data_IF_286706787147
#
_entry.id   IF_286706787147
#
_cell.length_a   1.000
_cell.length_b   1.000
_cell.length_c   1.000
_cell.angle_alpha   90.00
_cell.angle_beta   90.00
_cell.angle_gamma   90.00
#
_symmetry.space_group_name_H-M   'P 1'
#
loop_
_entity.id
_entity.type
_entity.pdbx_description
1 polymer ?
#
# COMPACT_ATOMS: atom_id res chain seq x y z
N UNK A 1 -18.64 21.65 -2.03
CA UNK A 1 -18.27 21.19 -3.57
C UNK A 1 -16.82 20.86 -4.52
N UNK A 2 -16.92 19.46 -5.19
CA UNK A 2 -15.52 19.24 -5.07
C UNK A 2 -14.94 20.08 -6.08
N UNK A 3 -13.76 20.88 -6.21
CA UNK A 3 -12.86 21.45 -6.52
C UNK A 3 -12.10 21.38 -8.06
N UNK A 4 -12.38 19.74 -8.45
CA UNK A 4 -11.55 18.70 -8.43
C UNK A 4 -12.23 18.49 -10.19
N UNK A 5 -11.06 19.14 -10.97
CA UNK A 5 -11.58 18.25 -11.95
C UNK A 5 -10.49 16.99 -12.61
N UNK A 6 -11.75 16.16 -12.74
CA UNK A 6 -11.19 14.57 -13.07
C UNK A 6 -10.24 14.51 -14.10
N UNK A 7 -9.05 14.21 -14.53
CA UNK A 7 -8.42 13.83 -15.73
C UNK A 7 -9.26 12.22 -16.15
N UNK A 8 -9.51 12.56 -17.70
CA UNK A 8 -10.36 11.47 -18.42
C UNK A 8 -9.38 10.36 -18.22
N UNK A 9 -8.26 9.75 -18.42
CA UNK A 9 -7.89 8.27 -17.55
C UNK A 9 -8.59 8.13 -16.48
N UNK A 10 -8.92 9.25 -15.46
CA UNK A 10 -9.87 8.14 -14.59
C UNK A 10 -11.12 7.07 -14.43
N UNK A 11 -11.41 7.14 -15.63
CA UNK A 11 -12.72 6.37 -16.02
C UNK A 11 -12.11 4.82 -16.22
N UNK A 12 -11.13 5.17 -16.97
CA UNK A 12 -10.17 3.56 -17.21
C UNK A 12 -9.58 3.35 -16.23
N UNK A 13 -9.27 3.73 -15.21
CA UNK A 13 -8.47 3.48 -13.99
C UNK A 13 -9.51 3.05 -12.63
N UNK A 14 -10.53 3.30 -13.45
CA UNK A 14 -11.96 2.82 -11.85
C UNK A 14 -12.91 2.63 -12.86
N UNK A 15 -12.56 0.85 -12.93
CA UNK A 15 -13.64 -0.26 -13.35
C UNK A 15 -14.65 -0.43 -12.06
N UNK A 16 -15.83 0.09 -11.87
CA UNK A 16 -16.59 -0.10 -10.96
C UNK A 16 -17.66 -1.60 -10.82
N UNK A 17 -17.96 -1.99 -12.49
CA UNK A 17 -18.17 -3.28 -12.53
C UNK A 17 -17.41 -4.49 -12.83
N UNK A 18 -15.89 -4.60 -12.96
CA UNK A 18 -15.28 -5.61 -13.50
C UNK A 18 -14.48 -6.03 -12.18
N UNK A 19 -14.72 -5.11 -11.09
CA UNK A 19 -13.57 -5.68 -10.08
C UNK A 19 -12.20 -4.94 -10.02
N UNK A 20 -11.41 -5.87 -9.38
CA UNK A 20 -9.95 -5.34 -9.60
C UNK A 20 -9.15 -4.96 -10.78
N UNK A 21 -8.64 -4.11 -11.12
CA UNK A 21 -8.05 -4.20 -12.08
C UNK A 21 -6.77 -3.49 -12.09
N UNK A 22 -5.56 -3.97 -12.71
CA UNK A 22 -4.11 -3.14 -12.93
C UNK A 22 -3.80 -1.99 -13.86
N UNK A 23 -2.74 -1.59 -13.60
CA UNK A 23 -2.84 -0.34 -14.37
C UNK A 23 -1.52 0.20 -14.47
N UNK A 24 -0.46 0.87 -15.02
CA UNK A 24 0.60 1.65 -14.72
C UNK A 24 0.61 3.18 -15.68
N UNK A 25 0.86 4.17 -15.15
CA UNK A 25 0.39 5.72 -15.45
C UNK A 25 1.65 6.19 -14.96
N UNK A 26 2.11 6.59 -16.30
CA UNK A 26 3.52 7.44 -16.12
C UNK A 26 2.81 8.98 -16.33
N UNK A 27 3.82 9.94 -16.08
CA UNK A 27 3.40 10.97 -15.95
C UNK A 27 4.80 11.70 -15.62
N UNK A 28 4.98 13.31 -15.94
CA UNK A 28 6.06 14.54 -15.10
C UNK A 28 5.45 14.45 -13.94
N UNK A 29 6.80 15.30 -13.38
CA UNK A 29 6.53 15.98 -12.39
C UNK A 29 5.74 17.23 -12.27
N UNK A 30 4.48 16.84 -11.35
CA UNK A 30 3.42 18.36 -11.48
C UNK A 30 2.58 18.01 -12.41
N UNK A 31 2.02 16.65 -13.03
CA UNK A 31 1.35 16.30 -14.39
C UNK A 31 0.23 15.76 -13.75
N UNK A 32 -0.26 15.92 -12.23
CA UNK A 32 -1.39 15.41 -11.28
C UNK A 32 -1.51 14.30 -10.79
N UNK A 33 -0.19 13.07 -10.99
CA UNK A 33 -0.38 12.00 -10.57
C UNK A 33 -1.26 11.23 -9.03
N UNK A 34 -0.33 12.37 -8.39
CA UNK A 34 -1.05 12.11 -6.73
C UNK A 34 -2.82 13.27 -6.87
N UNK A 35 -3.11 13.70 -7.21
CA UNK A 35 -4.50 13.97 -7.31
C UNK A 35 -5.37 13.18 -8.27
N UNK A 36 -4.52 12.58 -9.53
CA UNK A 36 -5.63 11.26 -9.97
C UNK A 36 -5.50 10.13 -9.17
N UNK A 37 -4.24 9.61 -8.29
CA UNK A 37 -4.82 8.47 -7.15
C UNK A 37 -5.56 8.99 -6.46
N UNK A 38 -5.36 10.11 -5.59
CA UNK A 38 -7.06 10.55 -4.81
C UNK A 38 -8.03 10.19 -5.34
N UNK A 39 -8.19 11.24 -6.33
CA UNK A 39 -9.39 10.36 -6.95
C UNK A 39 -9.73 9.41 -7.05
N UNK A 40 -9.20 8.56 -7.93
CA UNK A 40 -8.97 6.71 -8.11
C UNK A 40 -9.22 6.00 -6.75
N UNK A 41 -8.42 6.40 -5.64
CA UNK A 41 -8.82 5.90 -4.09
C UNK A 41 -10.02 6.65 -3.42
N UNK A 42 -10.25 7.63 -4.16
CA UNK A 42 -11.96 7.96 -3.68
C UNK A 42 -12.78 7.52 -3.97
N UNK A 43 -13.23 7.39 -5.25
CA UNK A 43 -14.07 6.59 -6.16
C UNK A 43 -14.35 4.98 -5.73
N UNK A 44 -12.93 4.03 -5.54
CA UNK A 44 -12.96 3.09 -5.05
C UNK A 44 -13.42 2.71 -3.40
N UNK A 45 -13.15 3.49 -2.92
CA UNK A 45 -13.67 3.52 -1.33
C UNK A 45 -15.38 3.74 -1.27
N UNK A 46 -15.51 4.68 -2.22
CA UNK A 46 -16.60 4.88 -2.35
C UNK A 46 -17.47 4.00 -2.90
N UNK A 47 -17.03 3.16 -3.52
CA UNK A 47 -18.07 1.93 -4.25
C UNK A 47 -17.93 0.66 -3.04
N UNK A 48 -16.94 0.78 -1.93
CA UNK A 48 -16.56 -0.42 -1.12
C UNK A 48 -16.60 -1.85 -1.38
N UNK A 49 -16.64 -2.03 -2.90
CA UNK A 49 -16.56 -3.32 -2.98
C UNK A 49 -15.67 -3.97 -2.92
N UNK A 50 -14.17 -3.45 -3.08
CA UNK A 50 -13.06 -3.62 -3.25
C UNK A 50 -11.88 -3.10 -2.12
N UNK A 51 -11.02 -4.17 -1.27
CA UNK A 51 -9.86 -3.24 -0.41
C UNK A 51 -9.17 -2.69 -0.83
N UNK A 52 -9.57 -0.87 -0.56
CA UNK A 52 -8.46 -0.12 -1.31
C UNK A 52 -7.29 0.28 -0.34
N UNK A 53 -6.05 -0.26 -0.61
CA UNK A 53 -4.86 0.26 0.15
C UNK A 53 -3.91 1.66 -0.83
N UNK A 54 -3.35 1.95 -0.16
CA UNK A 54 -2.72 3.47 -0.56
C UNK A 54 -0.60 3.30 0.03
N UNK A 55 0.00 3.09 -1.01
CA UNK A 55 1.00 3.15 -0.44
C UNK A 55 1.88 4.69 -1.36
N UNK A 56 1.75 5.49 -0.31
CA UNK A 56 2.60 7.10 -0.36
C UNK A 56 3.71 6.95 -0.23
N UNK A 57 4.26 6.44 0.91
CA UNK A 57 5.44 6.53 1.23
C UNK A 57 6.23 5.00 1.37
N UNK A 58 7.05 4.43 0.86
CA UNK A 58 7.57 3.37 0.74
C UNK A 58 9.49 3.42 1.56
N UNK A 59 9.76 4.28 2.37
CA UNK A 59 10.98 4.86 2.87
C UNK A 59 11.05 3.20 4.50
N UNK A 60 9.74 3.79 4.83
CA UNK A 60 9.57 3.03 6.23
C UNK A 60 9.58 1.26 6.00
N UNK A 61 9.70 0.71 4.76
CA UNK A 61 9.72 -1.00 4.56
C UNK A 61 11.26 -0.69 3.79
N UNK A 62 12.36 0.42 2.98
CA UNK A 62 13.34 0.49 2.73
C UNK A 62 14.50 0.68 4.06
N UNK A 63 13.94 1.40 4.91
CA UNK A 63 14.78 1.41 5.91
C UNK A 63 14.64 0.05 6.49
N UNK A 64 13.83 -0.61 6.82
CA UNK A 64 13.61 -2.05 7.75
C UNK A 64 14.91 -2.91 6.58
N UNK A 65 14.46 -2.89 5.38
CA UNK A 65 15.43 -3.84 4.47
C UNK A 65 16.78 -3.33 4.69
N UNK A 66 17.31 -1.80 4.54
CA UNK A 66 18.58 -1.47 4.47
C UNK A 66 18.89 -1.86 6.03
N UNK A 67 18.67 -1.63 7.23
CA UNK A 67 18.82 -2.48 8.64
C UNK A 67 19.56 -3.18 8.43
N UNK A 68 18.68 -4.39 8.34
CA UNK A 68 18.71 -5.92 7.57
C UNK A 68 20.06 -6.32 6.88
N UNK A 69 19.83 -5.92 5.58
CA UNK A 69 21.16 -5.62 4.61
C UNK A 69 22.43 -5.56 5.31
N UNK A 70 22.44 -4.13 5.97
CA UNK A 70 23.37 -3.65 6.88
C UNK A 70 24.24 -4.94 7.41
N UNK A 71 23.44 -5.66 8.31
CA UNK A 71 24.11 -6.53 8.90
C UNK A 71 25.23 -7.93 8.04
N UNK A 72 24.41 -7.65 7.14
CA UNK A 72 24.96 -8.81 5.93
C UNK A 72 26.63 -8.14 5.80
N UNK A 73 28.01 -8.57 5.52
CA UNK A 73 29.36 -8.37 5.23
C UNK A 73 29.55 -7.69 3.73
N UNK A 74 27.94 -7.69 2.81
CA UNK A 74 28.41 -7.42 1.56
C UNK A 74 27.63 -5.85 1.24
N UNK A 75 28.56 -4.91 1.65
CA UNK A 75 28.07 -3.63 1.78
C UNK A 75 27.81 -2.65 0.31
N UNK A 76 28.15 -3.09 -0.91
CA UNK A 76 28.22 -3.03 -2.21
C UNK A 76 26.72 -2.97 -2.96
N UNK A 77 25.43 -2.19 -3.67
CA UNK A 77 24.59 -2.00 -4.25
C UNK A 77 23.10 -2.61 -2.97
N UNK A 78 23.13 -1.64 -2.22
CA UNK A 78 21.71 -1.91 -1.29
C UNK A 78 20.64 -2.39 -1.80
N UNK A 79 19.96 -1.48 -2.76
CA UNK A 79 18.45 -1.36 -3.18
C UNK A 79 18.91 -2.66 -4.81
N UNK A 80 19.93 -2.48 -5.33
CA UNK A 80 19.92 -3.74 -6.28
C UNK A 80 19.02 -5.08 -6.09
N UNK A 81 19.16 -5.64 -4.94
CA UNK A 81 19.01 -6.62 -3.93
C UNK A 81 17.45 -7.36 -3.75
N UNK A 82 16.90 -6.26 -3.96
CA UNK A 82 15.31 -6.02 -3.35
C UNK A 82 15.25 -6.98 -4.77
N UNK A 83 14.31 -7.95 -3.95
CA UNK A 83 13.48 -9.28 -5.40
C UNK A 83 12.11 -8.64 -5.14
N UNK A 84 11.51 -9.84 -6.23
CA UNK A 84 9.92 -9.68 -5.88
C UNK A 84 9.16 -10.53 -4.76
N UNK A 85 9.86 -11.29 -3.79
CA UNK A 85 9.21 -11.76 -2.59
C UNK A 85 9.57 -10.35 -1.33
N UNK A 86 10.47 -9.88 -1.48
CA UNK A 86 10.59 -8.51 -0.87
C UNK A 86 9.57 -7.80 -0.94
N UNK A 87 8.80 -7.34 -2.71
CA UNK A 87 7.62 -6.36 -2.48
C UNK A 87 6.61 -7.01 -2.43
N UNK A 88 6.25 -8.85 -2.52
CA UNK A 88 5.13 -8.91 -1.93
C UNK A 88 5.28 -9.07 -0.51
N UNK A 89 6.35 -8.88 0.00
CA UNK A 89 6.18 -8.93 1.46
C UNK A 89 5.64 -7.52 1.94
N UNK A 90 5.91 -6.11 1.07
CA UNK A 90 5.69 -4.85 1.28
C UNK A 90 4.13 -4.79 1.17
N UNK A 91 3.38 -5.60 -0.29
CA UNK A 91 2.46 -5.70 -0.25
C UNK A 91 1.48 -6.16 0.92
N UNK A 92 1.93 -7.21 1.25
CA UNK A 92 1.50 -8.32 2.54
C UNK A 92 1.34 -7.59 3.61
N UNK A 93 2.01 -6.20 3.71
CA UNK A 93 2.30 -5.56 4.44
C UNK A 93 1.62 -4.14 5.23
N UNK A 94 1.51 -3.60 3.93
CA UNK A 94 0.69 -2.36 3.97
C UNK A 94 -0.79 -2.81 3.50
N UNK A 95 -1.39 -4.33 3.15
CA UNK A 95 -2.57 -4.33 2.83
C UNK A 95 -3.15 -5.01 4.32
N UNK A 96 -2.35 -5.82 5.13
CA UNK A 96 -2.59 -6.10 6.21
C UNK A 96 -3.06 -4.97 7.19
N UNK A 97 -2.31 -4.06 7.37
CA UNK A 97 -2.28 -2.73 7.81
C UNK A 97 -3.80 -2.05 7.73
N UNK A 98 -4.01 -1.83 6.00
CA UNK A 98 -5.25 -1.09 6.11
C UNK A 98 -6.61 -2.43 6.36
N UNK A 99 -6.28 -3.43 6.14
CA UNK A 99 -7.51 -4.66 6.76
C UNK A 99 -7.16 -4.91 8.13
N UNK A 100 -6.89 -4.66 8.73
CA UNK A 100 -7.00 -3.89 10.32
C UNK A 100 -7.52 -2.92 10.57
N UNK A 101 -7.30 -1.47 9.74
CA UNK A 101 -8.60 -0.18 10.10
C UNK A 101 -9.65 -0.53 9.98
N UNK A 102 -9.91 -1.21 8.07
CA UNK A 102 -11.13 -1.88 8.08
C UNK A 102 -12.19 -2.65 8.77
N UNK A 103 -11.46 -3.76 9.64
CA UNK A 103 -11.93 -4.79 10.72
C UNK A 103 -12.54 -3.58 12.26
N UNK A 104 -11.81 -2.92 12.41
CA UNK A 104 -12.24 -1.91 13.54
C UNK A 104 -13.44 -1.11 12.97
N UNK A 105 -13.63 -0.75 11.60
CA UNK A 105 -14.77 -0.26 11.63
C UNK A 105 -15.99 -1.12 11.41
N UNK A 106 -15.88 -2.38 10.86
CA UNK A 106 -16.93 -3.07 10.01
C UNK A 106 -16.22 -4.67 10.71
N UNK A 107 -16.18 -4.48 12.08
CA UNK A 107 -16.39 -6.17 12.78
C UNK A 107 -17.16 -7.34 12.23
N UNK A 108 -18.28 -6.98 11.57
CA UNK A 108 -19.37 -7.97 11.16
C UNK A 108 -18.17 -8.91 9.96
N UNK A 109 -17.64 -8.34 9.44
CA UNK A 109 -16.63 -9.37 8.56
C UNK A 109 -15.51 -10.26 8.78
N UNK A 110 -15.15 -10.45 9.74
CA UNK A 110 -14.63 -10.86 10.59
C UNK A 110 -15.57 -12.63 10.93
N UNK A 111 -17.12 -12.37 11.33
CA UNK A 111 -17.92 -13.31 11.45
C UNK A 111 -18.36 -14.29 9.85
N UNK A 112 -18.06 -13.62 8.61
CA UNK A 112 -17.81 -14.53 7.90
C UNK A 112 -16.67 -15.59 7.61
N UNK A 113 -15.98 -15.43 8.31
CA UNK A 113 -14.82 -16.16 8.16
C UNK A 113 -14.68 -17.48 8.94
N UNK A 114 -14.28 -18.32 8.29
CA UNK A 114 -14.19 -19.75 9.43
C UNK A 114 -13.15 -19.15 10.29
N UNK A 115 -13.27 -21.01 11.55
CA UNK A 115 -12.01 -20.73 12.48
C UNK A 115 -10.64 -20.55 12.01
N UNK A 116 -10.76 -21.50 10.85
CA UNK A 116 -9.54 -21.82 10.58
C UNK A 116 -8.96 -20.32 9.67
N UNK A 117 -10.01 -19.70 8.49
CA UNK A 117 -9.28 -18.31 8.17
C UNK A 117 -9.31 -17.30 9.06
N UNK A 118 -9.95 -17.04 10.13
CA UNK A 118 -9.01 -16.24 11.36
C UNK A 118 -8.05 -16.64 12.20
N UNK A 119 -7.61 -18.00 12.16
CA UNK A 119 -6.08 -18.42 12.23
C UNK A 119 -5.63 -18.02 11.50
N UNK A 120 -5.59 -18.39 10.26
CA UNK A 120 -4.60 -17.86 8.92
C UNK A 120 -4.30 -16.26 9.09
N UNK A 121 -5.61 -15.64 9.06
CA UNK A 121 -6.01 -13.97 9.22
C UNK A 121 -4.55 -13.46 10.09
N UNK A 122 -5.15 -14.02 11.28
CA UNK A 122 -4.12 -13.77 12.50
C UNK A 122 -2.72 -13.99 12.78
N UNK A 123 -2.30 -14.81 11.67
CA UNK A 123 -0.60 -15.15 11.45
C UNK A 123 -0.30 -14.18 10.33
N UNK A 124 -1.18 -13.92 9.25
CA UNK A 124 -0.83 -12.92 8.87
C UNK A 124 -0.77 -11.60 9.54
N UNK A 125 -1.56 -11.25 10.39
CA UNK A 125 -1.38 -10.15 10.73
C UNK A 125 -0.15 -9.83 12.01
N UNK A 126 -0.30 -10.81 12.36
CA UNK A 126 1.24 -11.00 13.37
C UNK A 126 2.27 -10.16 12.66
N UNK A 127 2.49 -11.12 11.47
CA UNK A 127 3.79 -11.16 10.39
C UNK A 127 4.08 -9.66 10.03
N UNK A 128 2.86 -9.69 9.11
CA UNK A 128 2.90 -8.78 8.15
C UNK A 128 2.62 -6.97 8.80
N UNK A 129 1.58 -7.28 9.72
CA UNK A 129 0.96 -5.52 10.16
C UNK A 129 2.96 -5.16 10.79
N UNK A 130 2.77 -3.91 9.85
CA UNK A 130 4.14 -3.12 10.28
C UNK A 130 3.29 -1.98 11.48
N UNK A 131 4.62 -2.32 12.30
CA UNK A 131 3.96 -1.43 14.21
C UNK A 131 4.55 -0.34 14.14
N UNK A 132 4.02 0.79 12.98
CA UNK A 132 4.17 2.24 12.81
C UNK A 132 3.07 3.23 14.32
N UNK A 133 2.56 2.46 13.93
CA UNK A 133 1.06 2.99 15.07
C UNK A 133 0.83 2.67 16.13
N UNK A 134 1.51 1.63 17.03
CA UNK A 134 1.61 0.70 18.05
C UNK A 134 0.18 -0.75 17.94
N UNK A 135 -0.64 -0.31 17.04
CA UNK A 135 -2.00 -1.22 17.40
C UNK A 135 -2.06 -2.54 16.96
N UNK A 136 -0.65 -3.15 16.31
CA UNK A 136 -0.66 -4.15 16.25
C UNK A 136 -1.19 -5.65 17.16
N UNK A 137 -0.54 -4.96 18.59
CA UNK A 137 -0.91 -5.91 19.46
C UNK A 137 -2.30 -5.86 20.08
N UNK A 138 -3.01 -5.03 19.92
CA UNK A 138 -4.53 -4.80 20.07
C UNK A 138 -5.36 -5.50 19.08
N UNK A 139 -4.94 -5.61 17.79
CA UNK A 139 -5.46 -6.37 16.59
C UNK A 139 -5.13 -7.79 16.11
N UNK A 140 -3.46 -8.26 16.72
CA UNK A 140 -3.44 -9.82 16.99
C UNK A 140 -4.45 -10.36 18.38
N UNK A 141 -4.10 -9.50 19.36
CA UNK A 141 -5.43 -10.33 20.25
C UNK A 141 -6.64 -10.16 20.45
N UNK A 142 -7.24 -9.40 19.40
CA UNK A 142 -8.59 -9.37 18.80
C UNK A 142 -8.63 -10.43 18.13
N UNK A 143 -8.00 -10.54 17.18
CA UNK A 143 -8.49 -11.64 16.37
C UNK A 143 -7.66 -12.50 16.95
N UNK A 144 -7.01 -13.50 18.23
CA UNK A 144 -6.77 -14.40 18.67
C UNK A 144 -8.16 -14.82 19.98
N UNK A 145 -8.42 -13.78 19.79
CA UNK A 145 -10.02 -14.33 20.66
C UNK A 145 -11.04 -14.43 20.22
N UNK A 146 -11.09 -13.93 18.76
CA UNK A 146 -11.85 -14.54 18.18
C UNK A 146 -11.69 -15.31 17.39
N UNK A 147 -10.72 -16.07 17.04
CA UNK A 147 -10.34 -17.40 16.72
C UNK A 147 -10.05 -18.49 17.54
N UNK A 148 -10.12 -18.65 19.21
CA UNK A 148 -10.08 -19.17 19.74
C UNK A 148 -11.27 -20.65 20.23
N UNK A 149 -11.76 -21.30 19.50
CA UNK A 149 -12.81 -22.35 20.02
C UNK A 149 -12.96 -22.18 21.78
N UNK A 150 -13.57 -21.66 22.14
CA UNK A 150 -14.00 -21.93 23.37
C UNK A 150 -13.67 -23.05 24.51
N UNK A 151 -14.84 -24.15 23.69
CA UNK A 151 -14.56 -25.75 24.17
C UNK A 151 -13.45 -26.00 24.18
N UNK A 152 -12.31 -25.66 23.23
CA UNK A 152 -10.72 -25.92 23.61
C UNK A 152 -10.44 -25.69 24.77
N UNK A 153 -10.67 -24.41 24.80
CA UNK A 153 -10.26 -24.10 26.10
C UNK A 153 -10.74 -24.70 27.46
N UNK A 154 -11.88 -24.78 27.31
CA UNK A 154 -12.94 -25.36 28.30
C UNK A 154 -12.12 -26.89 28.81
N UNK A 155 -11.87 -27.98 27.82
CA UNK A 155 -11.70 -28.93 27.26
C UNK A 155 -10.39 -29.30 28.61
N UNK A 156 -9.00 -27.82 27.85
CA UNK A 156 -8.09 -27.91 29.03
C UNK A 156 -8.03 -27.61 30.33
N UNK A 157 -8.98 -27.21 30.62
CA UNK A 157 -9.29 -26.42 32.04
C UNK A 157 -10.00 -27.80 33.27
N UNK A 158 -10.83 -28.44 32.47
CA UNK A 158 -11.05 -29.65 32.66
C UNK A 158 -10.04 -30.66 32.86
N UNK A 159 -9.17 -30.79 32.09
CA UNK A 159 -8.45 -32.13 32.23
C UNK A 159 -7.09 -31.76 32.93
N UNK A 160 -6.69 -30.19 32.89
CA UNK A 160 -5.71 -29.56 34.15
C UNK A 160 -6.66 -29.82 35.74
N UNK A 161 -7.94 -29.37 35.79
CA UNK A 161 -8.46 -29.40 37.14
C UNK A 161 -8.64 -31.29 37.59
N UNK A 162 -8.92 -32.42 36.74
CA UNK A 162 -9.03 -33.37 37.08
C UNK A 162 -7.47 -34.12 37.33
N UNK A 163 -6.10 -33.88 36.47
CA UNK A 163 -5.28 -33.86 36.53
C UNK A 163 -4.98 -33.42 38.46
N UNK A 164 -5.33 -32.29 38.54
CA UNK A 164 -5.12 -31.55 39.93
C UNK A 164 -5.70 -32.15 40.56
N UNK A 165 -6.25 -32.89 40.63
CA UNK A 165 -7.37 -33.00 41.62
C UNK A 165 -6.86 -34.63 41.71
N UNK A 166 -6.63 -35.99 40.67
CA UNK A 166 -5.65 -36.92 40.95
C UNK A 166 -4.48 -36.62 42.03
N UNK A 167 -3.65 -35.48 41.72
CA UNK A 167 -2.44 -35.56 42.49
C UNK A 167 -2.84 -34.82 43.72
N UNK A 168 -3.92 -33.91 44.72
CA UNK A 168 -4.20 -34.20 45.33
C UNK A 168 -4.79 -35.05 46.28
N UNK A 169 -5.55 -36.07 45.78
CA UNK A 169 -5.86 -37.28 46.57
C UNK A 169 -5.28 -37.92 47.92
N UNK A 170 -4.01 -38.21 47.13
CA UNK A 170 -3.12 -38.59 48.37
C UNK A 170 -2.69 -37.58 49.89
N UNK A 171 -3.02 -36.03 49.51
CA UNK A 171 -2.22 -35.57 50.69
C UNK A 171 -4.05 -35.39 51.21
N UNK A 172 -5.08 -35.11 50.66
CA UNK A 172 -6.28 -35.39 51.39
C UNK A 172 -6.64 -36.41 52.44
N UNK A 173 -5.74 -37.77 51.71
CA UNK A 173 -5.92 -38.97 52.79
C UNK A 173 -4.81 -38.78 53.98
N UNK A 174 -3.67 -38.36 53.99
CA UNK A 174 -2.95 -37.75 55.07
C UNK A 174 -3.86 -36.96 55.19
N UNK A 175 -4.64 -36.04 55.75
CA UNK A 175 -5.11 -34.93 56.45
C UNK A 175 -6.22 -35.87 57.10
N UNK A 176 -6.38 -37.27 56.76
CA UNK A 176 -7.75 -37.96 57.52
C UNK A 176 -9.48 -37.62 57.35
N UNK A 177 -9.70 -36.26 56.15
CA UNK A 177 -11.04 -36.14 55.90
C UNK A 177 -11.67 -37.18 55.28
N UNK A 178 -11.19 -38.37 54.51
CA UNK A 178 -11.71 -38.85 53.17
C UNK A 178 -10.91 -40.13 53.41
N UNK A 179 -11.45 -41.66 53.43
CA UNK A 179 -11.25 -43.02 53.45
C UNK A 179 -11.31 -43.58 52.12
N UNK A 180 -10.29 -43.78 51.94
CA UNK A 180 -10.00 -44.34 50.12
C UNK A 180 -9.48 -45.46 50.06
N UNK A 181 -9.48 -46.83 49.68
CA UNK A 181 -8.89 -47.78 50.04
C UNK A 181 -7.20 -47.30 49.46
N UNK A 182 -6.20 -47.73 50.22
CA UNK A 182 -5.07 -47.27 49.98
C UNK A 182 -4.39 -48.13 48.40
N UNK A 183 -5.04 -49.28 48.07
CA UNK A 183 -4.76 -49.79 46.81
C UNK A 183 -4.89 -48.90 45.51
N UNK A 184 -5.86 -47.64 45.64
CA UNK A 184 -6.71 -47.14 44.53
C UNK A 184 -6.29 -45.44 44.45
N UNK A 185 -5.00 -45.62 45.82
CA UNK A 185 -4.83 -44.13 45.78
C UNK A 185 -3.49 -43.29 44.90
N UNK A 186 -2.45 -44.67 44.85
CA UNK A 186 -1.24 -44.58 44.09
C UNK A 186 -1.67 -44.72 42.29
N UNK A 187 -2.57 -45.29 42.09
CA UNK A 187 -2.94 -44.83 40.95
C UNK A 187 -3.90 -43.99 40.25
N UNK A 188 -4.70 -43.55 41.12
CA UNK A 188 -5.25 -42.11 40.67
C UNK A 188 -4.29 -41.25 40.76
N UNK A 189 -3.07 -41.30 41.64
CA UNK A 189 -2.13 -40.07 41.36
C UNK A 189 -1.33 -40.00 40.95
N UNK A 190 -1.14 -41.42 40.04
CA UNK A 190 -0.27 -41.42 38.93
C UNK A 190 -0.86 -40.99 37.66
N UNK A 191 -2.22 -41.54 37.42
CA UNK A 191 -2.61 -40.97 36.41
C UNK A 191 -3.07 -39.69 35.93
N UNK A 192 -3.62 -38.84 37.26
CA UNK A 192 -3.58 -37.30 37.56
C UNK A 192 -1.84 -36.64 37.05
N UNK A 193 -1.10 -37.28 37.79
CA UNK A 193 0.56 -36.87 37.25
C UNK A 193 1.01 -37.06 36.17
N UNK A 194 0.49 -38.68 35.30
CA UNK A 194 1.08 -38.54 33.93
C UNK A 194 0.01 -37.57 33.39
N UNK A 195 -0.95 -37.22 33.32
CA UNK A 195 -2.03 -36.04 32.91
C UNK A 195 -1.69 -34.87 32.76
N UNK A 196 -1.23 -33.99 34.07
CA UNK A 196 -0.39 -33.32 33.69
C UNK A 196 0.89 -33.05 33.14
N UNK A 197 1.69 -33.94 33.51
CA UNK A 197 3.12 -34.22 32.22
C UNK A 197 2.53 -34.66 31.12
N UNK A 198 2.00 -35.11 30.55
CA UNK A 198 1.04 -35.02 29.40
C UNK A 198 0.96 -33.70 29.04
N UNK A 199 0.08 -32.73 29.43
CA UNK A 199 -0.50 -31.02 29.35
C UNK A 199 0.90 -30.64 28.76
N UNK A 200 2.10 -30.91 29.79
CA UNK A 200 3.17 -29.91 30.38
C UNK A 200 4.34 -30.19 28.93
N UNK A 201 4.37 -31.52 28.64
CA UNK A 201 5.01 -32.09 27.41
C UNK A 201 4.62 -31.62 26.13
N UNK A 202 3.08 -31.66 25.83
CA UNK A 202 2.69 -31.21 25.02
C UNK A 202 2.60 -29.59 24.77
N UNK A 203 2.28 -28.37 25.99
CA UNK A 203 2.66 -27.27 26.01
C UNK A 203 4.37 -26.82 25.12
N UNK A 204 4.87 -27.68 25.78
CA UNK A 204 6.48 -27.11 25.47
C UNK A 204 6.74 -27.59 24.07
N UNK A 205 6.45 -28.91 23.91
CA UNK A 205 6.42 -29.46 22.49
C UNK A 205 5.72 -28.44 21.48
N UNK A 206 4.88 -27.64 21.80
CA UNK A 206 4.26 -26.72 20.97
C UNK A 206 5.06 -25.08 21.15
N UNK A 207 5.40 -25.21 22.09
CA UNK A 207 6.34 -23.73 22.17
C UNK A 207 8.03 -23.78 21.37
N UNK A 208 8.29 -24.53 21.71
CA UNK A 208 9.63 -25.26 20.49
C UNK A 208 9.38 -25.07 19.06
N UNK A 209 8.35 -25.65 18.77
CA UNK A 209 7.86 -25.92 17.38
C UNK A 209 7.90 -24.67 16.52
N UNK A 210 6.92 -23.51 18.00
CA UNK A 210 6.24 -22.07 17.61
C UNK A 210 7.95 -21.46 17.44
N UNK A 211 8.82 -21.45 18.42
CA UNK A 211 10.27 -20.72 18.22
C UNK A 211 10.74 -21.39 16.91
N UNK A 212 10.78 -22.30 16.46
CA UNK A 212 11.50 -23.17 15.23
C UNK A 212 10.51 -22.35 14.31
N UNK A 213 9.29 -22.32 14.00
CA UNK A 213 8.88 -21.89 12.69
C UNK A 213 8.77 -20.32 12.75
N UNK A 214 9.14 -19.51 13.85
CA UNK A 214 9.45 -17.78 14.11
C UNK A 214 10.79 -17.71 13.69
N UNK A 215 11.51 -18.41 14.44
CA UNK A 215 12.63 -18.40 13.56
C UNK A 215 12.80 -18.23 11.76
N UNK A 216 12.59 -19.56 10.93
CA UNK A 216 12.23 -20.21 9.84
C UNK A 216 11.87 -18.13 9.67
N UNK A 217 10.94 -18.14 9.42
CA UNK A 217 9.89 -17.03 8.85
C UNK A 217 10.24 -15.75 9.26
N UNK A 218 10.95 -15.38 10.53
CA UNK A 218 11.89 -14.16 10.53
C UNK A 218 13.58 -13.88 9.57
N UNK A 219 13.58 -15.04 9.14
CA UNK A 219 15.28 -14.97 8.57
C UNK A 219 14.85 -15.13 7.05
N UNK A 220 13.43 -15.24 7.02
CA UNK A 220 13.45 -14.64 5.20
C UNK A 220 12.45 -13.22 5.26
N UNK A 221 12.42 -12.68 5.92
CA UNK A 221 11.83 -11.30 6.38
C UNK A 221 12.59 -10.54 5.67
N UNK A 222 12.81 -9.36 4.72
CA UNK A 222 14.21 -8.39 4.52
C UNK A 222 12.97 -6.93 4.64
N UNK A 223 11.94 -6.98 4.61
CA UNK A 223 11.61 -5.27 4.17
C UNK A 223 10.45 -5.32 5.61
N UNK A 224 10.46 -6.33 6.24
CA UNK A 224 9.34 -6.42 7.44
C UNK A 224 10.43 -6.41 8.84
N UNK A 225 10.06 -6.51 9.98
CA UNK A 225 9.87 -6.91 11.08
C UNK A 225 8.95 -7.07 12.11
N UNK A 226 8.76 -8.42 12.05
CA UNK A 226 7.87 -9.46 12.49
C UNK A 226 7.98 -9.48 14.08
N UNK A 227 7.21 -9.07 15.01
CA UNK A 227 7.16 -8.87 16.37
C UNK A 227 7.38 -10.64 17.24
N UNK A 228 8.34 -11.10 17.67
CA UNK A 228 8.82 -12.18 18.03
C UNK A 228 8.03 -12.96 19.08
N UNK A 229 7.06 -11.58 19.95
CA UNK A 229 6.33 -12.30 20.77
C UNK A 229 5.24 -12.72 20.35
N UNK A 230 4.19 -11.52 19.50
CA UNK A 230 3.25 -11.81 19.20
C UNK A 230 3.13 -13.13 18.49
N UNK A 231 4.14 -13.00 17.39
CA UNK A 231 4.00 -14.08 16.63
C UNK A 231 3.84 -15.25 17.10
N UNK A 232 4.91 -15.63 17.97
CA UNK A 232 5.29 -16.77 19.13
C UNK A 232 3.74 -17.41 19.95
N UNK A 233 3.42 -15.86 20.20
CA UNK A 233 1.90 -15.96 20.82
C UNK A 233 0.62 -16.58 19.67
N UNK A 234 0.76 -16.44 18.48
CA UNK A 234 0.04 -16.73 17.78
C UNK A 234 0.39 -17.73 17.46
N UNK A 235 1.41 -18.52 17.01
CA UNK A 235 1.54 -20.16 16.67
C UNK A 235 1.37 -20.95 17.94
N UNK A 236 1.46 -20.30 19.17
CA UNK A 236 1.32 -21.17 20.23
C UNK A 236 -0.36 -21.74 20.64
N UNK A 237 -1.26 -20.12 20.10
CA UNK A 237 -2.97 -20.39 20.79
C UNK A 237 -3.68 -21.19 19.31
N UNK A 238 -2.87 -20.77 18.01
CA UNK A 238 -3.54 -21.73 16.99
C UNK A 238 -3.44 -22.68 16.60
N UNK A 239 -4.30 -23.52 16.20
CA UNK A 239 -4.53 -24.94 15.54
C UNK A 239 -3.71 -25.52 14.88
N UNK A 240 -3.02 -26.23 15.03
CA UNK A 240 -1.66 -27.12 14.43
C UNK A 240 -1.91 -26.78 12.58
N UNK A 241 -3.20 -26.69 12.16
CA UNK A 241 -3.75 -27.04 10.51
C UNK A 241 -3.33 -25.40 10.17
N UNK A 242 -3.14 -24.64 10.69
CA UNK A 242 -2.78 -22.96 10.26
C UNK A 242 -1.68 -22.72 10.52
N UNK A 243 -0.53 -23.20 10.89
CA UNK A 243 0.86 -22.64 10.85
C UNK A 243 1.33 -22.77 9.32
N UNK A 244 0.53 -24.56 8.62
CA UNK A 244 1.56 -24.48 7.13
C UNK A 244 1.66 -23.70 6.37
N UNK A 245 0.90 -22.60 6.40
CA UNK A 245 0.52 -21.03 5.25
C UNK A 245 2.15 -20.69 4.96
N UNK A 246 2.56 -20.72 6.31
CA UNK A 246 3.33 -19.61 6.76
C UNK A 246 5.20 -20.48 6.65
N UNK A 247 4.98 -21.62 6.78
CA UNK A 247 5.98 -22.56 6.85
C UNK A 247 6.43 -23.76 5.83
N UNK A 248 5.38 -24.11 5.21
CA UNK A 248 5.79 -24.54 3.71
C UNK A 248 7.24 -24.68 3.36
N UNK A 249 7.68 -25.81 3.49
CA UNK A 249 9.21 -25.59 3.22
C UNK A 249 9.94 -26.18 1.96
N UNK A 250 9.59 -26.66 1.19
CA UNK A 250 10.36 -26.68 -0.26
C UNK A 250 10.24 -25.84 -1.12
N UNK A 251 9.27 -24.51 -1.14
CA UNK A 251 9.38 -24.23 -2.54
C UNK A 251 10.48 -22.66 -2.26
N UNK A 252 10.38 -21.94 -3.54
CA UNK A 252 11.34 -21.15 -3.31
C UNK A 252 10.41 -19.92 -2.57
N UNK A 253 11.34 -18.81 -1.79
CA UNK A 253 10.52 -17.59 -1.27
C UNK A 253 9.93 -16.93 -1.74
N UNK A 254 10.29 -16.60 -3.47
CA UNK A 254 9.14 -16.25 -4.04
C UNK A 254 7.62 -16.96 -4.18
N UNK A 255 7.60 -18.07 -4.50
CA UNK A 255 6.06 -18.54 -4.44
C UNK A 255 5.48 -18.94 -3.13
N UNK A 256 6.36 -19.03 -2.11
CA UNK A 256 5.97 -19.31 -0.72
C UNK A 256 5.42 -17.82 -0.63
N UNK A 257 5.97 -16.63 -1.23
CA UNK A 257 5.12 -15.20 -0.99
C UNK A 257 4.48 -14.77 -1.64
N UNK A 258 4.32 -15.91 -3.02
CA UNK A 258 3.08 -15.23 -4.02
C UNK A 258 1.96 -15.61 -3.47
N UNK A 259 1.94 -17.40 -2.92
CA UNK A 259 1.12 -18.18 -2.54
C UNK A 259 0.28 -17.14 -0.93
N UNK A 260 0.99 -16.67 0.39
CA UNK A 260 1.01 -15.87 1.06
C UNK A 260 -0.36 -14.45 0.59
N UNK A 261 -0.19 -14.27 -0.30
CA UNK A 261 -0.51 -12.93 -1.15
C UNK A 261 -1.76 -13.78 -1.71
N UNK A 262 -2.27 -14.38 -2.33
CA UNK A 262 -2.79 -15.39 -3.10
C UNK A 262 -3.58 -15.75 -1.89
N UNK A 263 -3.37 -16.03 -0.52
CA UNK A 263 -4.31 -16.30 0.94
C UNK A 263 -4.85 -15.51 1.09
N UNK A 264 -4.48 -14.14 1.01
CA UNK A 264 -4.82 -12.98 1.70
C UNK A 264 -5.98 -12.42 1.38
N UNK A 265 -6.05 -12.42 -0.54
CA UNK A 265 -6.81 -11.77 -1.44
C UNK A 265 -8.60 -12.57 -1.50
N UNK A 266 -7.85 -14.31 -0.88
CA UNK A 266 -9.24 -15.18 -0.80
C UNK A 266 -9.87 -14.57 1.11
N UNK A 267 -8.80 -14.49 1.53
CA UNK A 267 -9.49 -13.93 2.42
C UNK A 267 -10.15 -12.70 2.70
N UNK A 268 -9.85 -11.63 2.13
CA UNK A 268 -10.44 -10.63 1.53
C UNK A 268 -11.80 -11.14 1.04
N UNK A 269 -11.71 -11.94 -0.15
CA UNK A 269 -12.86 -11.96 -0.66
C UNK A 269 -14.22 -12.89 0.02
N UNK A 270 -13.65 -13.80 0.82
CA UNK A 270 -14.43 -14.64 2.13
C UNK A 270 -15.22 -13.10 3.22
N UNK A 271 -14.55 -12.57 3.19
CA UNK A 271 -15.06 -11.22 4.35
C UNK A 271 -15.70 -10.36 3.26
N UNK A 272 -16.15 -10.24 1.81
CA UNK A 272 -17.22 -9.61 1.38
C UNK A 272 -16.93 -8.97 0.37
N UNK A 273 -15.43 -8.48 -0.32
CA UNK A 273 -14.66 -7.45 -0.99
C UNK A 273 -14.87 -8.68 -1.73
N UNK A 274 -14.52 -7.54 -3.36
CA UNK A 274 -14.52 -8.07 -5.14
C UNK A 274 -13.05 -8.46 -4.78
N UNK A 275 -12.07 -8.08 -3.95
CA UNK A 275 -10.53 -8.33 -3.90
C UNK A 275 -9.82 -7.22 -3.22
N UNK A 276 -8.62 -6.73 -3.19
CA UNK A 276 -7.80 -5.79 -3.05
C UNK A 276 -7.29 -4.90 -4.22
N UNK A 277 -7.77 -3.57 -3.43
CA UNK A 277 -6.63 -2.28 -4.77
C UNK A 277 -5.49 -2.19 -3.92
N UNK A 278 -4.67 -1.78 -4.59
CA UNK A 278 -3.19 -0.86 -4.10
C UNK A 278 -2.94 -0.34 -4.89
N UNK A 279 -2.66 0.89 -4.48
CA UNK A 279 -2.35 2.01 -5.40
C UNK A 279 -0.64 2.91 -4.71
N UNK A 280 0.42 2.51 -5.79
CA UNK A 280 1.45 3.34 -5.06
C UNK A 280 1.51 4.47 -6.24
N UNK A 281 2.17 4.99 -4.84
CA UNK A 281 2.40 6.61 -6.09
C UNK A 281 4.20 7.17 -4.83
N UNK A 282 4.65 8.14 -5.47
CA UNK A 282 5.55 9.18 -4.78
C UNK A 282 6.88 8.09 -4.64
N UNK A 283 7.08 7.02 -5.38
CA UNK A 283 8.40 6.60 -5.23
C UNK A 283 9.25 7.25 -6.23
N UNK A 284 9.62 8.69 -6.61
CA UNK A 284 10.16 9.49 -6.57
C UNK A 284 10.41 10.48 -5.91
N UNK A 285 9.72 10.58 -4.62
CA UNK A 285 9.58 11.49 -3.41
C UNK A 285 10.19 10.87 -2.26
N UNK A 286 10.78 8.98 -2.24
CA UNK A 286 11.91 8.48 -1.42
C UNK A 286 12.90 9.16 -1.38
N UNK A 287 13.24 9.15 0.05
CA UNK A 287 14.48 9.87 0.37
C UNK A 287 15.58 8.53 0.01
N UNK A 288 15.29 7.50 0.08
CA UNK A 288 16.35 6.38 -0.11
C UNK A 288 16.85 6.10 -0.94
N UNK A 289 15.19 6.01 -2.50
CA UNK A 289 15.89 5.95 -3.54
C UNK A 289 16.32 7.08 -4.60
N UNK A 290 16.01 8.19 -3.93
CA UNK A 290 16.76 9.24 -3.99
C UNK A 290 15.85 10.15 -5.85
N UNK A 291 15.02 10.07 -5.58
CA UNK A 291 14.32 10.10 -7.30
C UNK A 291 15.80 9.50 -8.56
N UNK A 292 16.57 8.62 -8.03
CA UNK A 292 17.62 7.80 -8.87
C UNK A 292 17.05 7.07 -9.95
N UNK A 293 16.72 6.86 -11.24
CA UNK A 293 16.50 5.72 -12.10
C UNK A 293 16.48 4.27 -11.97
N UNK A 294 17.89 4.52 -11.88
CA UNK A 294 18.37 2.95 -11.62
C UNK A 294 17.95 2.44 -10.27
N UNK A 295 17.87 3.34 -8.87
CA UNK A 295 17.17 2.72 -7.72
C UNK A 295 15.42 2.53 -7.87
N UNK A 296 15.14 3.08 -8.09
CA UNK A 296 13.61 3.38 -8.67
C UNK A 296 13.54 1.78 -9.69
N UNK A 297 13.76 1.92 -10.74
CA UNK A 297 13.86 0.71 -11.73
C UNK A 297 14.33 -0.33 -11.14
N UNK A 298 15.44 -0.63 -9.92
CA UNK A 298 15.26 -1.88 -9.27
C UNK A 298 14.15 -2.11 -8.10
N UNK A 299 13.36 -1.22 -7.84
CA UNK A 299 12.19 -1.29 -7.18
C UNK A 299 10.72 -1.86 -7.48
N UNK A 300 10.47 -1.43 -8.78
CA UNK A 300 9.79 -1.66 -9.83
C UNK A 300 10.00 -2.97 -10.67
N UNK A 301 11.20 -2.86 -11.21
CA UNK A 301 10.89 -4.20 -12.38
C UNK A 301 10.50 -5.50 -11.68
N UNK A 302 10.83 -6.04 -10.73
CA UNK A 302 10.49 -7.21 -10.06
C UNK A 302 9.03 -7.03 -10.13
N UNK A 303 8.00 -6.26 -9.81
CA UNK A 303 6.77 -6.12 -10.20
C UNK A 303 5.91 -5.95 -11.72
N UNK A 304 7.05 -5.40 -12.45
CA UNK A 304 6.39 -5.34 -13.90
C UNK A 304 6.51 -6.88 -14.44
N UNK A 305 7.59 -7.31 -14.47
CA UNK A 305 8.49 -8.78 -15.18
C UNK A 305 7.36 -10.23 -14.59
N UNK A 306 6.49 -10.04 -13.87
CA UNK A 306 5.78 -10.97 -13.14
C UNK A 306 4.15 -10.63 -13.18
N UNK A 307 3.72 -12.30 -13.39
CA UNK A 307 2.19 -12.05 -13.47
C UNK A 307 1.57 -11.41 -12.09
N UNK A 308 2.05 -10.53 -11.02
CA UNK A 308 1.47 -9.64 -10.46
C UNK A 308 0.53 -8.84 -11.13
N UNK A 309 0.39 -7.92 -11.88
CA UNK A 309 -0.37 -7.36 -12.39
C UNK A 309 -1.56 -8.06 -13.49
N UNK A 310 -1.17 -9.50 -13.42
CA UNK A 310 -2.49 -10.31 -13.73
C UNK A 310 -3.17 -11.19 -12.44
N UNK A 311 -2.44 -10.99 -11.45
CA UNK A 311 -3.31 -12.15 -10.08
C UNK A 311 -4.79 -11.49 -9.71
N UNK A 312 -5.88 -12.82 -10.40
CA UNK A 312 -7.04 -12.73 -10.00
C UNK A 312 -7.25 -11.73 -8.57
N UNK A 313 -7.92 -10.69 -8.31
CA UNK A 313 -8.26 -10.29 -7.28
C UNK A 313 -7.70 -9.64 -6.60
N UNK A 314 -6.57 -9.14 -7.66
CA UNK A 314 -5.40 -7.63 -7.17
C UNK A 314 -5.39 -6.46 -8.12
N UNK A 315 -5.76 -5.51 -8.00
CA UNK A 315 -5.77 -4.52 -8.90
C UNK A 315 -4.56 -3.50 -8.52
N UNK A 316 -3.25 -3.50 -9.29
CA UNK A 316 -1.97 -3.06 -8.46
C UNK A 316 -2.09 -1.83 -9.68
N UNK A 317 -2.52 -0.74 -9.21
CA UNK A 317 -1.99 0.65 -10.00
C UNK A 317 -0.91 1.10 -9.43
N UNK A 318 0.00 1.29 -10.36
CA UNK A 318 1.12 2.09 -10.40
C UNK A 318 1.63 3.54 -10.80
N UNK A 319 1.63 4.83 -10.14
CA UNK A 319 1.79 6.19 -10.26
C UNK A 319 3.29 6.40 -10.52
N UNK A 320 3.64 6.02 -11.51
CA UNK A 320 5.33 6.55 -12.01
C UNK A 320 5.86 7.53 -12.69
N UNK A 321 6.59 8.06 -12.35
CA UNK A 321 7.87 8.75 -12.59
C UNK A 321 8.14 8.67 -14.46
N UNK A 322 8.15 10.33 -15.46
CA UNK A 322 8.01 9.68 -16.50
C UNK A 322 9.76 9.06 -16.98
N UNK A 323 10.17 9.27 -16.08
CA UNK A 323 11.77 8.94 -16.36
C UNK A 323 12.13 7.45 -16.20
N UNK A 324 10.89 6.40 -16.02
CA UNK A 324 10.69 4.91 -15.67
C UNK A 324 10.25 4.79 -17.15
N UNK A 325 9.30 5.36 -18.02
CA UNK A 325 9.23 4.87 -18.93
C UNK A 325 10.14 4.51 -20.37
N UNK A 326 11.59 4.18 -19.94
CA UNK A 326 12.14 3.52 -20.85
C UNK A 326 12.11 2.03 -20.28
N UNK A 327 12.03 2.08 -19.05
CA UNK A 327 11.87 0.14 -18.36
C UNK A 327 10.71 -0.67 -19.07
N UNK A 328 9.94 0.31 -19.68
CA UNK A 328 8.34 -0.39 -20.53
C UNK A 328 8.85 -0.49 -22.13
N UNK A 329 8.85 0.99 -22.58
CA UNK A 329 9.07 1.42 -24.22
C UNK A 329 10.57 0.45 -24.44
N UNK A 330 11.66 0.66 -23.53
CA UNK A 330 12.95 -0.20 -24.16
C UNK A 330 12.84 -1.46 -23.81
N UNK A 331 11.89 -2.14 -23.36
CA UNK A 331 11.86 -3.72 -23.15
C UNK A 331 11.89 -4.34 -24.56
N UNK A 332 12.64 -4.96 -24.86
CA UNK A 332 12.59 -6.04 -25.94
C UNK A 332 11.50 -6.44 -25.87
N UNK A 333 11.03 -7.19 -27.38
CA UNK A 333 10.00 -7.98 -27.21
C UNK A 333 9.51 -8.95 -26.53
N UNK A 334 10.61 -9.82 -25.56
CA UNK A 334 10.22 -10.82 -25.64
C UNK A 334 9.74 -10.18 -23.87
N UNK A 335 10.70 -9.40 -23.07
CA UNK A 335 10.52 -8.46 -22.09
C UNK A 335 9.35 -7.89 -21.76
N UNK A 336 8.66 -7.33 -22.63
CA UNK A 336 7.17 -7.19 -23.03
C UNK A 336 6.21 -8.30 -22.64
N UNK A 337 6.56 -8.78 -23.74
CA UNK A 337 5.60 -10.58 -23.10
C UNK A 337 5.57 -11.06 -22.32
N UNK A 338 7.05 -10.90 -21.23
CA UNK A 338 6.58 -11.41 -19.71
C UNK A 338 5.58 -10.14 -18.97
N UNK A 339 6.02 -8.62 -18.91
CA UNK A 339 5.68 -7.77 -18.65
C UNK A 339 3.73 -8.24 -18.68
N UNK A 340 3.53 -8.85 -19.86
CA UNK A 340 1.95 -8.81 -20.00
C UNK A 340 1.30 -7.79 -19.85
N UNK A 341 1.41 -6.82 -19.99
CA UNK A 341 0.87 -4.73 -20.14
C UNK A 341 -0.17 -5.09 -20.98
N UNK A 342 -0.40 -6.37 -22.33
CA UNK A 342 -1.43 -6.28 -23.05
C UNK A 342 -2.51 -6.54 -22.04
N UNK A 343 -2.66 -6.41 -20.52
CA UNK A 343 -3.94 -6.99 -19.82
C UNK A 343 -3.79 -5.90 -18.89
N UNK A 344 -2.92 -4.77 -18.59
CA UNK A 344 -3.16 -3.70 -17.58
C UNK A 344 -3.53 -2.15 -18.89
N UNK A 345 -4.51 -1.57 -17.63
CA UNK A 345 -4.11 -0.17 -18.45
C UNK A 345 -2.92 0.51 -18.28
N UNK A 346 -2.54 0.64 -19.57
CA UNK A 346 -1.53 1.13 -20.01
C UNK A 346 -1.17 2.91 -19.97
N UNK A 347 -1.32 4.00 -19.20
CA UNK A 347 -1.01 5.64 -19.58
C UNK A 347 0.35 5.68 -19.87
N UNK A 348 0.77 6.13 -21.16
CA UNK A 348 1.80 6.11 -21.18
C UNK A 348 2.74 7.42 -20.79
N UNK A 349 1.78 8.26 -20.56
CA UNK A 349 2.03 9.70 -20.17
C UNK A 349 0.65 10.35 -19.86
N UNK A 350 0.83 10.91 -18.60
CA UNK A 350 -0.57 11.74 -18.31
C UNK A 350 -0.20 13.41 -18.66
N UNK A 351 -0.92 13.37 -19.25
CA UNK A 351 -1.16 15.32 -20.48
C UNK A 351 -2.35 15.69 -20.35
N UNK A 352 -2.95 17.22 -20.13
CA UNK A 352 -3.99 17.81 -20.03
C UNK A 352 -4.08 18.63 -21.29
N UNK A 353 -5.04 18.67 -21.95
CA UNK A 353 -5.41 19.20 -22.72
C UNK A 353 -5.41 20.61 -22.91
N UNK A 354 -5.60 21.52 -23.48
CA UNK A 354 -5.75 23.15 -22.81
C UNK A 354 -7.34 23.57 -22.33
N UNK A 355 -7.63 22.24 -22.80
CA UNK A 355 -9.48 22.60 -22.78
C UNK A 355 -9.71 22.06 -21.06
N UNK A 356 -8.84 21.16 -20.85
CA UNK A 356 -9.09 20.28 -19.19
C UNK A 356 -8.38 21.59 -18.44
N UNK A 357 -7.22 22.13 -18.53
CA UNK A 357 -6.30 22.86 -18.20
C UNK A 357 -7.21 24.03 -17.87
N UNK A 358 -8.29 24.22 -18.73
CA UNK A 358 -8.59 25.78 -18.58
C UNK A 358 -10.04 25.06 -17.71
N UNK A 359 -10.52 23.67 -17.87
CA UNK A 359 -11.89 23.74 -16.88
C UNK A 359 -11.40 23.35 -15.45
N UNK A 360 -10.29 22.91 -15.21
CA UNK A 360 -9.42 23.00 -13.79
C UNK A 360 -9.41 24.26 -13.36
N UNK A 361 -8.92 25.05 -14.05
CA UNK A 361 -8.69 27.14 -13.66
C UNK A 361 -9.93 27.50 -13.31
N UNK A 362 -11.15 27.20 -14.13
CA UNK A 362 -12.43 27.59 -14.11
C UNK A 362 -12.78 27.41 -12.27
N UNK A 363 -12.63 25.75 -12.24
CA UNK A 363 -12.98 25.07 -11.30
C UNK A 363 -12.54 25.49 -9.68
N UNK A 364 -11.11 26.21 -10.13
CA UNK A 364 -10.32 26.36 -9.16
C UNK A 364 -10.27 27.76 -8.72
N UNK A 365 -11.27 28.68 -9.92
CA UNK A 365 -11.61 30.34 -9.69
C UNK A 365 -12.96 30.26 -8.82
N UNK A 366 -13.57 29.49 -9.07
CA UNK A 366 -15.12 29.38 -8.66
C UNK A 366 -15.03 29.24 -7.02
N UNK A 367 -14.23 27.94 -6.50
CA UNK A 367 -13.82 27.57 -5.57
C UNK A 367 -13.02 28.74 -4.29
N UNK A 368 -12.32 29.69 -5.07
CA UNK A 368 -12.07 30.86 -4.47
C UNK A 368 -12.32 31.96 -4.48
N UNK A 369 -13.53 32.53 -4.97
CA UNK A 369 -14.49 33.32 -5.04
C UNK A 369 -14.92 33.14 -3.73
N UNK A 370 -15.28 34.57 -3.57
CA UNK A 370 -16.15 35.01 -2.61
C UNK A 370 -17.23 35.99 -3.26
N UNK A 371 -17.47 35.25 -4.59
CA UNK A 371 -18.83 36.37 -5.43
C UNK A 371 -19.52 35.79 -6.15
N UNK A 372 -20.32 35.88 -7.01
CA UNK A 372 -20.52 34.87 -8.20
C UNK A 372 -19.58 34.02 -8.75
N UNK A 373 -19.59 33.11 -9.53
CA UNK A 373 -19.05 32.27 -10.24
C UNK A 373 -18.10 33.00 -11.17
N UNK A 374 -16.71 33.21 -11.22
CA UNK A 374 -15.87 33.89 -12.09
C UNK A 374 -15.59 32.72 -12.80
N UNK A 375 -15.38 32.88 -14.49
CA UNK A 375 -14.75 32.00 -15.25
C UNK A 375 -13.10 32.75 -15.62
N UNK A 376 -12.33 31.94 -16.01
CA UNK A 376 -11.14 32.60 -16.36
C UNK A 376 -11.23 33.47 -17.96
N UNK A 377 -12.41 33.51 -18.55
CA UNK A 377 -12.70 33.72 -19.87
C UNK A 377 -13.30 35.20 -19.28
N UNK A 378 -13.48 35.40 -18.74
CA UNK A 378 -14.40 36.70 -17.61
C UNK A 378 -13.20 37.82 -17.04
N UNK A 379 -12.00 37.18 -16.91
CA UNK A 379 -10.82 37.70 -16.68
C UNK A 379 -9.96 38.55 -17.59
N UNK A 380 -10.38 37.92 -18.84
CA UNK A 380 -9.68 38.39 -20.48
C UNK A 380 -9.80 39.44 -20.89
N UNK A 381 -9.09 40.34 -21.39
CA UNK A 381 -9.71 41.60 -21.84
C UNK A 381 -9.76 41.09 -23.46
N UNK A 382 -10.77 42.50 -23.94
CA UNK A 382 -11.46 42.14 -25.39
C UNK A 382 -10.40 41.98 -26.00
N UNK A 383 -9.49 42.25 -26.38
CA UNK A 383 -8.56 42.01 -27.23
C UNK A 383 -7.71 40.48 -27.18
N UNK A 384 -7.78 39.94 -26.43
CA UNK A 384 -7.79 38.28 -25.69
C UNK A 384 -8.66 37.13 -25.78
N UNK A 385 -8.20 36.44 -26.85
CA UNK A 385 -9.08 35.45 -27.36
C UNK A 385 -8.81 33.79 -26.51
N UNK A 386 -10.24 33.25 -25.82
CA UNK A 386 -10.39 32.31 -24.94
C UNK A 386 -8.96 31.14 -25.77
N UNK A 387 -8.86 31.25 -27.17
CA UNK A 387 -8.40 30.05 -27.20
C UNK A 387 -7.12 30.10 -27.81
N UNK A 388 -6.54 31.46 -27.56
CA UNK A 388 -4.87 31.63 -27.59
C UNK A 388 -4.55 31.34 -26.14
N UNK A 389 -5.50 31.33 -24.80
CA UNK A 389 -5.18 30.52 -23.45
C UNK A 389 -5.22 29.60 -23.63
N UNK A 390 -6.37 28.78 -24.34
CA UNK A 390 -6.25 27.04 -24.20
C UNK A 390 -5.23 27.13 -24.72
N UNK A 391 -4.58 27.24 -25.95
CA UNK A 391 -3.36 27.42 -26.38
C UNK A 391 -2.29 27.43 -25.55
N UNK A 392 -1.87 28.20 -24.99
CA UNK A 392 -0.69 28.58 -24.30
C UNK A 392 -0.90 27.21 -23.18
N UNK A 393 -2.14 27.13 -22.43
CA UNK A 393 -2.15 25.72 -21.44
C UNK A 393 -1.91 24.45 -21.86
N UNK A 394 -2.17 24.64 -23.36
CA UNK A 394 -2.25 22.76 -24.03
C UNK A 394 -0.27 22.87 -24.09
N UNK A 395 0.39 24.04 -24.46
CA UNK A 395 1.84 24.21 -24.88
C UNK A 395 2.56 23.62 -23.33
N UNK A 396 2.03 24.28 -22.21
CA UNK A 396 2.31 23.96 -20.45
C UNK A 396 2.34 22.38 -20.58
N UNK A 397 1.02 21.71 -20.48
CA UNK A 397 0.69 20.67 -20.33
C UNK A 397 0.86 19.77 -19.61
N UNK A 398 0.88 20.37 -18.50
CA UNK A 398 1.00 20.02 -16.73
C UNK A 398 0.01 20.88 -15.75
N UNK A 399 -1.07 20.57 -14.83
CA UNK A 399 -1.22 21.73 -14.10
C UNK A 399 -0.46 22.68 -13.08
N UNK A 400 0.87 22.25 -12.86
CA UNK A 400 1.54 22.66 -12.24
C UNK A 400 2.20 24.04 -12.96
N UNK A 401 2.82 23.60 -13.94
CA UNK A 401 3.13 25.10 -15.05
C UNK A 401 2.16 25.86 -15.33
N UNK A 402 0.82 24.99 -15.66
CA UNK A 402 -0.73 26.07 -16.39
C UNK A 402 -1.17 27.00 -14.63
N UNK A 403 -0.91 26.17 -13.47
CA UNK A 403 -1.08 27.37 -12.56
C UNK A 403 0.13 28.28 -12.04
N UNK A 404 1.18 27.90 -12.31
CA UNK A 404 2.07 28.80 -12.23
C UNK A 404 2.07 29.78 -13.18
N UNK A 405 1.94 29.61 -14.12
CA UNK A 405 1.73 30.49 -15.55
C UNK A 405 0.57 31.47 -14.71
N UNK A 406 -0.39 30.84 -14.81
CA UNK A 406 -1.73 31.87 -14.20
C UNK A 406 -1.40 32.89 -12.90
N UNK A 407 -0.97 32.05 -11.77
CA UNK A 407 -0.68 33.29 -10.95
C UNK A 407 0.62 34.07 -11.41
N UNK A 408 2.11 34.05 -12.31
CA UNK A 408 2.44 34.61 -12.79
C UNK A 408 1.87 35.85 -13.42
N UNK A 409 0.97 35.28 -14.77
CA UNK A 409 -0.04 36.41 -15.46
C UNK A 409 -0.88 37.34 -14.28
N UNK A 410 -1.25 36.99 -13.48
CA UNK A 410 -2.26 37.92 -12.54
C UNK A 410 -1.15 38.70 -11.80
N UNK A 411 -0.20 38.20 -11.26
CA UNK A 411 0.87 39.02 -10.78
C UNK A 411 1.73 40.15 -11.12
N UNK A 412 1.75 39.43 -12.78
CA UNK A 412 2.14 40.74 -13.51
C UNK A 412 1.29 41.48 -14.18
N UNK A 413 0.30 41.55 -14.26
CA UNK A 413 -1.12 42.50 -14.80
C UNK A 413 -1.22 42.70 -13.45
N UNK A 414 -1.38 42.92 -12.16
CA UNK A 414 -1.61 43.39 -11.31
C UNK A 414 -0.56 44.60 -10.73
N UNK A 415 0.45 44.47 -11.12
CA UNK A 415 1.29 45.20 -11.04
C UNK A 415 1.72 46.41 -12.43
N UNK A 416 0.72 46.08 -13.08
CA UNK A 416 0.45 47.45 -13.93
C UNK A 416 -0.58 48.13 -14.05
N UNK A 417 -1.97 47.41 -13.04
CA UNK A 417 -2.95 48.48 -12.46
C UNK A 417 -2.62 49.80 -11.87
N UNK A 418 -3.16 51.05 -12.22
CA UNK A 418 -2.96 52.20 -11.56
C UNK A 418 -3.66 51.92 -10.36
N UNK A 419 -3.27 52.39 -9.12
CA UNK A 419 -3.62 52.29 -7.83
C UNK A 419 -5.20 52.86 -7.23
N UNK A 420 -5.68 53.46 -8.09
CA UNK A 420 -6.59 54.43 -7.97
C UNK A 420 -7.93 53.29 -9.10
N UNK A 421 -7.45 52.42 -9.64
CA UNK A 421 -8.13 52.14 -10.31
C UNK A 421 -9.75 51.83 -9.72
N UNK A 422 -10.77 51.93 -10.10
CA UNK A 422 -12.59 51.48 -9.68
C UNK A 422 -12.41 50.27 -10.29
N UNK A 423 -13.52 49.54 -9.01
CA UNK A 423 -13.70 47.86 -9.46
C UNK A 423 -14.40 47.70 -10.27
N UNK A 424 -15.21 48.54 -10.74
CA UNK A 424 -16.06 48.48 -12.02
C UNK A 424 -15.34 48.89 -13.43
N UNK A 425 -14.44 49.22 -13.26
CA UNK A 425 -13.51 49.05 -14.65
C UNK A 425 -13.12 48.01 -15.48
N UNK A 426 -13.44 48.04 -16.64
CA UNK A 426 -12.82 46.60 -17.51
C UNK A 426 -11.13 46.81 -17.51
N UNK A 427 -10.26 47.81 -16.62
CA UNK A 427 -9.00 47.47 -16.25
C UNK A 427 -8.59 46.34 -15.82
N UNK A 428 -9.60 46.23 -15.00
CA UNK A 428 -8.69 44.82 -13.95
C UNK A 428 -8.86 43.18 -14.73
N UNK A 429 -9.29 43.44 -16.38
CA UNK A 429 -9.23 42.54 -17.22
C UNK A 429 -7.83 42.05 -17.93
N UNK A 430 -7.20 40.73 -17.77
CA UNK A 430 -5.98 40.67 -18.38
C UNK A 430 -5.53 41.50 -19.77
N UNK A 431 -4.23 42.11 -19.90
CA UNK A 431 -3.81 42.68 -20.57
C UNK A 431 -3.40 42.15 -21.90
N UNK A 432 -3.66 41.95 -23.04
CA UNK A 432 -3.00 41.09 -24.31
C UNK A 432 -1.00 41.39 -23.74
N UNK A 433 -0.63 42.52 -23.58
CA UNK A 433 0.49 42.66 -23.21
C UNK A 433 1.15 41.63 -21.90
N UNK A 434 0.27 41.75 -21.13
CA UNK A 434 1.10 41.19 -19.93
C UNK A 434 0.99 38.85 -20.22
N UNK A 435 -0.24 39.62 -20.90
CA UNK A 435 -0.12 37.72 -21.64
C UNK A 435 1.00 37.49 -22.26
N UNK A 436 1.35 38.45 -23.46
CA UNK A 436 2.41 37.88 -24.84
C UNK A 436 3.32 38.03 -23.22
N UNK A 437 4.05 38.52 -22.60
CA UNK A 437 5.35 38.44 -21.56
C UNK A 437 4.98 36.88 -20.99
N UNK A 438 4.27 36.92 -20.42
CA UNK A 438 4.30 35.22 -19.52
C UNK A 438 3.88 34.58 -20.24
N UNK A 439 3.60 34.16 -21.30
CA UNK A 439 3.41 33.09 -22.57
C UNK A 439 5.01 33.14 -22.94
N UNK A 440 5.76 33.67 -23.58
CA UNK A 440 7.07 33.92 -23.63
C UNK A 440 8.14 33.21 -22.35
N UNK A 441 8.15 33.76 -21.31
CA UNK A 441 8.55 33.74 -20.37
C UNK A 441 8.61 31.96 -19.56
N UNK A 442 7.21 31.62 -20.06
CA UNK A 442 6.31 30.60 -19.69
C UNK A 442 7.08 29.16 -20.55
N UNK A 443 6.89 29.48 -21.87
CA UNK A 443 7.44 28.52 -22.66
C UNK A 443 9.08 28.27 -22.48
N UNK A 444 9.56 29.38 -22.84
CA UNK A 444 11.23 29.32 -22.12
C UNK A 444 11.43 28.52 -21.28
N UNK A 445 10.68 28.32 -20.18
CA UNK A 445 10.89 28.05 -18.73
C UNK A 445 10.63 26.36 -18.73
N UNK A 446 9.55 26.38 -19.79
CA UNK A 446 9.08 24.82 -20.15
C UNK A 446 9.81 24.05 -20.63
N UNK A 447 10.39 24.77 -21.90
CA UNK A 447 11.65 24.18 -22.47
C UNK A 447 13.11 23.73 -21.83
N UNK A 448 13.34 24.86 -20.99
CA UNK A 448 14.77 24.83 -19.91
C UNK A 448 14.25 23.36 -19.37
N UNK A 449 13.36 23.14 -18.77
CA UNK A 449 12.95 22.04 -17.51
C UNK A 449 12.99 20.85 -18.40
N UNK A 450 12.53 20.69 -19.62
CA UNK A 450 12.45 19.47 -20.10
C UNK A 450 13.65 19.17 -20.78
N UNK A 451 14.67 19.97 -21.20
CA UNK A 451 16.17 19.83 -21.42
C UNK A 451 17.02 19.39 -20.41
N UNK A 452 16.57 20.09 -18.99
CA UNK A 452 17.59 19.50 -17.92
C UNK A 452 16.98 18.03 -17.47
N UNK A 453 15.74 17.46 -17.63
CA UNK A 453 14.87 16.39 -17.21
C UNK A 453 15.79 15.43 -18.52
N UNK A 454 16.21 15.56 -19.44
CA UNK A 454 16.79 14.88 -20.91
C UNK A 454 18.16 14.31 -20.93
N UNK A 455 18.87 15.79 -20.45
CA UNK A 455 20.30 15.78 -20.04
C UNK A 455 20.67 14.75 -18.54
N UNK A 456 19.82 15.24 -17.78
CA UNK A 456 19.83 13.93 -16.94
C UNK A 456 19.85 12.62 -16.94
N UNK A 457 18.70 12.38 -17.79
CA UNK A 457 18.60 10.65 -17.86
C UNK A 457 19.51 10.12 -19.34
N UNK A 458 20.15 10.80 -20.19
CA UNK A 458 21.34 10.96 -20.86
C UNK A 458 22.75 10.45 -20.44
N UNK A 459 23.45 11.81 -19.52
CA UNK A 459 24.75 11.35 -18.78
C UNK A 459 24.66 10.44 -18.16
N UNK A 460 23.44 9.44 -17.43
CA UNK A 460 23.26 8.41 -16.29
C UNK A 460 23.72 7.56 -17.09
N UNK A 461 23.06 7.00 -18.53
CA UNK A 461 23.42 5.64 -19.25
C UNK A 461 24.90 5.96 -19.99
N UNK A 462 25.59 6.89 -19.95
CA UNK A 462 26.91 7.16 -20.28
C UNK A 462 27.96 6.49 -19.35
N UNK A 463 28.21 6.24 -18.17
CA UNK A 463 28.96 5.91 -17.20
C UNK A 463 29.08 4.49 -17.17
N UNK A 464 27.90 3.71 -17.59
CA UNK A 464 28.08 2.56 -17.48
C UNK A 464 28.73 1.88 -18.57
N UNK A 465 29.20 2.03 -19.66
CA UNK A 465 29.23 1.44 -21.13
C UNK A 465 31.06 1.47 -20.94
#
# INVERSE_FOLDING_TARGET
MDSWAVHPSYERLVDLNGGPSSAVIFGERGSGKSALRRSVAKGLKADGKSLTVEVTDVDPWLEIFKLQAGQSKQRANGFARLDRADLIDLMLSAATMRLGESLKAEPSRLKKLSSSQRAELCLLVAAYHANFEGDREEQVSHLLSASRPWWKSVGRAIFAVLGAAGCLVPLVQLGGRVSIEPSATLPVALVGAGMLGLMAAHSLWRTLMARRAMGRIAAEMRITAPDRRLMRRALTVLPRGSAPVLTQGEETREEGRYRLLQGLIQLVRDMGWSGLELLVDRIDESTLLQARVDCMGSFIDPVLEHKLLQLDGLGLKLFLPVELTPLVRGAGPERLRRMRLDKATLVDELRWSGQELLELADRRLVAASNGPATCLGELLGEDLDLVEMKDALHTLGTPRLAFAFLRDLFEDHARELPDDLHRDSDGWRVSRGAFERQRAASSDRARTLRRMMRQTSVMRGTVES
#
